data_IF_351854763404
#
_entry.id   IF_351854763404
#
_cell.length_a   1.000
_cell.length_b   1.000
_cell.length_c   1.000
_cell.angle_alpha   90.00
_cell.angle_beta   90.00
_cell.angle_gamma   90.00
#
_symmetry.space_group_name_H-M   'P 1'
#
loop_
_entity.id
_entity.type
_entity.pdbx_description
1 polymer ?
#
# COMPACT_ATOMS: atom_id res chain seq x y z
N UNK A 1 -15.12 -17.50 50.27
CA UNK A 1 -16.61 -16.79 50.87
C UNK A 1 -17.10 -15.40 49.98
N UNK A 2 -18.65 -16.06 49.50
CA UNK A 2 -18.60 -14.51 48.56
C UNK A 2 -19.25 -13.12 49.00
N UNK A 3 -18.86 -12.18 49.03
CA UNK A 3 -19.10 -10.39 49.48
C UNK A 3 -20.59 -10.97 49.89
N UNK A 4 -21.34 -11.24 49.26
CA UNK A 4 -22.86 -11.35 49.26
C UNK A 4 -23.18 -11.49 50.59
N UNK A 5 -22.38 -12.96 50.96
CA UNK A 5 -23.07 -14.04 52.12
C UNK A 5 -22.64 -12.66 53.85
N UNK A 6 -21.64 -11.93 53.01
CA UNK A 6 -20.47 -10.82 54.26
C UNK A 6 -21.71 -9.43 54.67
N UNK A 7 -22.35 -9.24 53.89
CA UNK A 7 -23.43 -8.40 53.44
C UNK A 7 -24.72 -8.97 54.17
N UNK A 8 -24.52 -9.85 54.03
CA UNK A 8 -26.14 -10.68 54.23
C UNK A 8 -25.88 -11.00 55.89
N UNK A 9 -24.77 -11.29 56.45
CA UNK A 9 -24.91 -11.28 57.89
C UNK A 9 -24.41 -10.10 58.70
N UNK A 10 -23.96 -9.40 58.07
CA UNK A 10 -23.88 -7.87 58.81
C UNK A 10 -24.99 -7.26 59.04
N UNK A 11 -26.16 -7.24 58.30
CA UNK A 11 -27.03 -6.69 58.15
C UNK A 11 -28.37 -7.45 59.22
N UNK A 12 -28.34 -9.09 59.14
CA UNK A 12 -28.74 -9.79 60.57
C UNK A 12 -28.78 -9.37 61.80
N UNK A 13 -27.21 -9.58 61.67
CA UNK A 13 -26.64 -8.95 63.17
C UNK A 13 -26.79 -7.34 63.38
N UNK A 14 -27.51 -6.71 62.50
CA UNK A 14 -27.59 -5.06 62.95
C UNK A 14 -28.86 -5.21 63.32
N UNK A 15 -29.57 -5.93 62.38
CA UNK A 15 -31.51 -6.26 62.90
C UNK A 15 -31.78 -6.58 64.17
N UNK A 16 -31.01 -7.62 64.50
CA UNK A 16 -31.05 -8.25 65.82
C UNK A 16 -30.76 -7.40 66.86
N UNK A 17 -29.71 -6.91 66.88
CA UNK A 17 -29.38 -5.83 67.95
C UNK A 17 -30.11 -4.28 67.45
N UNK A 18 -30.95 -3.94 66.97
CA UNK A 18 -31.94 -3.30 67.06
C UNK A 18 -32.95 -2.91 67.62
N UNK A 19 -33.60 -4.06 67.83
CA UNK A 19 -35.08 -4.31 68.24
C UNK A 19 -36.61 -3.74 66.92
N UNK A 20 -35.66 -3.12 65.97
CA UNK A 20 -36.30 -2.17 65.06
C UNK A 20 -36.95 -3.28 64.48
N UNK A 21 -38.14 -3.27 64.15
CA UNK A 21 -39.36 -3.72 62.61
C UNK A 21 -39.23 -2.96 61.38
N UNK A 22 -37.01 -2.86 61.04
CA UNK A 22 -36.81 -2.80 59.61
C UNK A 22 -37.36 -3.57 58.46
N UNK A 23 -39.10 -3.54 58.37
CA UNK A 23 -39.25 -3.89 57.08
C UNK A 23 -38.53 -3.21 55.92
N UNK A 24 -37.57 -2.97 55.57
CA UNK A 24 -36.66 -2.99 54.06
C UNK A 24 -37.29 -3.86 53.12
N UNK A 25 -38.25 -3.22 52.75
CA UNK A 25 -39.07 -4.09 51.61
C UNK A 25 -38.10 -4.78 50.84
N UNK A 26 -37.88 -6.24 50.66
CA UNK A 26 -37.33 -6.76 49.60
C UNK A 26 -36.98 -6.36 48.16
N UNK A 27 -38.21 -5.56 47.98
CA UNK A 27 -38.21 -4.83 46.47
C UNK A 27 -37.32 -3.41 46.41
N UNK A 28 -36.90 -2.99 47.84
CA UNK A 28 -35.79 -1.66 48.08
C UNK A 28 -34.63 -2.55 47.71
N UNK A 29 -34.12 -3.29 48.09
CA UNK A 29 -32.73 -3.97 48.55
C UNK A 29 -32.63 -4.47 47.24
N UNK A 30 -33.40 -5.50 46.45
CA UNK A 30 -33.41 -5.89 44.81
C UNK A 30 -33.14 -4.57 44.17
N UNK A 31 -33.93 -3.27 44.42
CA UNK A 31 -33.66 -2.00 43.35
C UNK A 31 -32.21 -1.45 43.67
N UNK A 32 -31.83 -1.66 44.93
CA UNK A 32 -30.46 -1.25 45.35
C UNK A 32 -29.08 -2.20 44.66
N UNK A 33 -29.29 -3.37 44.65
CA UNK A 33 -29.02 -4.25 43.93
C UNK A 33 -28.59 -4.33 42.42
N UNK A 34 -29.83 -3.71 41.66
CA UNK A 34 -29.98 -3.85 40.63
C UNK A 34 -28.95 -1.91 39.84
N UNK A 35 -29.43 -0.94 40.43
CA UNK A 35 -28.72 -0.11 40.19
C UNK A 35 -27.08 -0.09 40.52
N UNK A 36 -26.78 -0.90 41.71
CA UNK A 36 -25.22 -1.19 41.60
C UNK A 36 -24.75 -1.79 40.64
N UNK A 37 -25.19 -2.77 40.12
CA UNK A 37 -25.06 -4.01 39.14
C UNK A 37 -24.52 -2.61 37.61
N UNK A 38 -26.22 -2.82 37.66
CA UNK A 38 -26.10 -1.01 35.92
C UNK A 38 -25.06 -0.22 36.30
N UNK A 39 -25.08 0.55 37.32
CA UNK A 39 -23.69 1.00 37.31
C UNK A 39 -22.05 0.57 37.13
N UNK A 40 -22.13 -0.49 37.70
CA UNK A 40 -20.58 -1.28 37.38
C UNK A 40 -20.83 -1.58 35.88
N UNK A 41 -21.74 -1.96 35.43
CA UNK A 41 -21.75 -2.50 34.20
C UNK A 41 -21.33 -1.50 33.23
N UNK A 42 -22.27 -0.16 33.22
CA UNK A 42 -21.92 1.29 32.62
C UNK A 42 -20.87 1.75 32.71
N UNK A 43 -19.91 1.78 33.91
CA UNK A 43 -18.27 2.25 33.80
C UNK A 43 -17.93 1.32 33.42
N UNK A 44 -17.72 -0.24 33.19
CA UNK A 44 -16.67 -0.86 32.81
C UNK A 44 -16.95 -0.71 31.10
N UNK A 45 -18.31 -0.35 30.38
CA UNK A 45 -18.62 -0.02 29.09
C UNK A 45 -17.99 0.89 28.84
N UNK A 46 -17.89 2.29 29.68
CA UNK A 46 -17.12 3.54 28.88
C UNK A 46 -15.93 3.52 29.24
N UNK A 47 -15.04 2.91 30.33
CA UNK A 47 -14.06 2.42 30.28
C UNK A 47 -13.25 1.75 28.91
N UNK A 48 -14.47 0.46 28.50
CA UNK A 48 -13.56 -0.24 27.12
C UNK A 48 -14.22 1.09 26.04
N UNK A 49 -14.98 1.78 25.72
CA UNK A 49 -15.19 2.43 24.60
C UNK A 49 -14.01 3.46 24.57
N UNK A 50 -13.78 4.20 25.82
CA UNK A 50 -12.67 4.79 25.68
C UNK A 50 -11.44 4.36 25.05
N UNK A 51 -11.01 3.42 25.69
CA UNK A 51 -9.67 2.67 24.93
C UNK A 51 -9.74 2.58 23.68
N UNK A 52 -10.93 1.65 23.70
CA UNK A 52 -11.04 1.18 21.65
C UNK A 52 -10.99 2.90 21.12
N UNK A 53 -11.64 3.70 21.47
CA UNK A 53 -12.00 5.28 20.55
C UNK A 53 -10.24 5.80 21.10
N UNK A 54 -9.56 5.59 21.55
CA UNK A 54 -7.80 6.23 21.58
C UNK A 54 -7.28 5.03 20.87
N UNK A 55 -7.15 3.61 20.97
CA UNK A 55 -6.88 3.01 19.77
C UNK A 55 -6.87 3.37 18.05
N UNK A 56 -7.86 3.53 18.47
CA UNK A 56 -8.53 3.82 16.58
C UNK A 56 -8.01 5.43 16.58
N UNK A 57 -8.22 6.16 17.30
CA UNK A 57 -7.17 7.79 17.17
C UNK A 57 -5.82 7.21 16.68
N UNK A 58 -4.95 7.09 17.91
CA UNK A 58 -3.58 6.00 17.30
C UNK A 58 -3.84 5.97 16.41
N UNK A 59 -4.33 4.92 15.83
CA UNK A 59 -4.06 4.02 14.30
C UNK A 59 -4.28 5.06 13.24
N UNK A 60 -5.09 5.69 13.59
CA UNK A 60 -5.38 7.30 12.52
C UNK A 60 -3.80 7.83 12.27
N UNK A 61 -3.72 8.22 13.89
CA UNK A 61 -2.36 9.25 13.71
C UNK A 61 -1.05 8.53 13.17
N UNK A 62 -0.78 7.53 13.28
CA UNK A 62 -0.02 6.54 12.65
C UNK A 62 0.04 6.13 11.18
N UNK A 63 -1.08 6.31 10.55
CA UNK A 63 -1.33 6.30 9.07
C UNK A 63 -1.32 7.37 8.78
N UNK A 64 -1.53 8.85 9.33
CA UNK A 64 -1.44 9.83 8.71
C UNK A 64 -0.42 10.52 9.00
N UNK A 65 0.35 10.00 10.01
CA UNK A 65 2.08 9.97 10.10
C UNK A 65 3.40 8.96 9.35
N UNK A 66 2.48 7.80 8.92
CA UNK A 66 3.55 7.71 8.15
C UNK A 66 3.50 8.60 6.97
N UNK A 67 5.10 8.89 6.61
CA UNK A 67 5.75 9.68 5.47
C UNK A 67 5.56 9.00 4.38
N UNK A 68 4.54 8.91 3.77
CA UNK A 68 4.34 8.92 2.02
C UNK A 68 5.70 8.42 2.13
N UNK A 69 5.91 7.26 1.28
CA UNK A 69 7.39 6.78 1.28
C UNK A 69 7.52 8.09 -0.19
N UNK A 70 8.45 8.27 -0.04
CA UNK A 70 9.15 9.26 -1.13
C UNK A 70 9.51 8.82 -1.88
N UNK A 71 8.27 7.99 -3.11
CA UNK A 71 8.56 7.57 -4.21
C UNK A 71 9.70 8.29 -4.75
N UNK A 72 11.20 7.55 -4.91
CA UNK A 72 11.69 8.60 -5.59
C UNK A 72 11.70 8.45 -6.72
N UNK A 73 11.42 9.90 -7.27
CA UNK A 73 11.01 10.50 -8.28
C UNK A 73 11.79 10.37 -9.37
N UNK A 74 13.18 9.89 -9.64
CA UNK A 74 13.53 8.99 -10.83
C UNK A 74 13.42 7.71 -10.93
N UNK A 75 13.06 6.65 -9.84
CA UNK A 75 12.22 5.24 -9.94
C UNK A 75 11.28 5.71 -10.68
N UNK A 76 9.72 6.45 -10.14
CA UNK A 76 8.80 6.53 -10.98
C UNK A 76 9.31 6.88 -12.40
N UNK A 77 9.73 7.74 -12.91
CA UNK A 77 10.43 8.12 -14.11
C UNK A 77 10.77 7.05 -15.05
N UNK A 78 12.06 6.07 -14.55
CA UNK A 78 12.16 4.82 -14.72
C UNK A 78 11.34 3.77 -14.89
N UNK A 79 10.54 3.82 -13.90
CA UNK A 79 9.56 2.31 -13.96
C UNK A 79 8.52 3.13 -15.40
N UNK A 80 7.80 4.34 -15.85
CA UNK A 80 7.24 4.89 -16.86
C UNK A 80 7.75 4.81 -17.90
N UNK A 81 9.50 5.04 -18.41
CA UNK A 81 10.20 5.04 -19.16
C UNK A 81 10.38 2.98 -20.01
N UNK A 82 10.38 2.43 -19.06
CA UNK A 82 10.31 1.30 -19.49
C UNK A 82 9.15 0.50 -19.27
N UNK A 83 8.24 0.54 -19.24
CA UNK A 83 6.58 0.82 -19.78
C UNK A 83 6.11 1.11 -20.92
N UNK A 84 6.67 2.48 -20.86
CA UNK A 84 6.66 2.82 -22.33
C UNK A 84 7.59 1.92 -23.19
N UNK A 85 8.63 1.52 -23.11
CA UNK A 85 9.42 0.94 -24.08
C UNK A 85 9.32 -0.70 -24.12
N UNK A 86 8.40 -1.12 -23.44
CA UNK A 86 8.12 -2.78 -23.55
C UNK A 86 7.02 -2.92 -24.59
N UNK A 87 6.09 -3.15 -25.01
CA UNK A 87 5.67 -3.13 -26.23
C UNK A 87 6.30 -2.79 -27.09
N UNK A 88 6.87 -1.44 -27.25
CA UNK A 88 7.76 -1.23 -28.40
C UNK A 88 8.86 -2.87 -28.90
N UNK A 89 9.38 -3.22 -27.58
CA UNK A 89 10.16 -4.26 -27.72
C UNK A 89 9.71 -5.63 -27.95
N UNK A 90 8.83 -5.70 -27.65
CA UNK A 90 7.43 -7.01 -28.04
C UNK A 90 7.29 -7.13 -29.16
N UNK A 91 6.98 -5.84 -30.26
CA UNK A 91 6.21 -6.11 -30.98
C UNK A 91 7.49 -6.09 -32.37
N UNK A 92 8.99 -5.58 -31.81
CA UNK A 92 10.39 -6.28 -32.97
C UNK A 92 10.35 -7.49 -32.88
N UNK A 93 10.02 -7.83 -31.71
CA UNK A 93 10.65 -9.08 -31.65
C UNK A 93 9.27 -10.38 -32.22
N UNK A 94 8.04 -9.84 -32.21
CA UNK A 94 7.61 -10.52 -33.33
C UNK A 94 7.19 -10.44 -34.99
N UNK A 95 7.81 -9.05 -35.25
CA UNK A 95 8.08 -8.60 -36.54
C UNK A 95 9.64 -9.47 -36.72
N UNK A 96 10.59 -9.88 -36.24
CA UNK A 96 11.97 -10.48 -36.42
C UNK A 96 11.19 -12.22 -35.86
N UNK A 97 10.50 -12.84 -35.47
CA UNK A 97 10.14 -13.90 -35.44
C UNK A 97 9.61 -14.06 -37.44
N UNK A 98 8.49 -13.40 -36.99
CA UNK A 98 7.89 -13.35 -38.82
C UNK A 98 8.69 -13.13 -40.06
N UNK A 99 9.96 -12.21 -40.03
CA UNK A 99 10.03 -11.52 -40.99
C UNK A 99 11.65 -12.49 -40.88
N UNK A 100 12.65 -12.86 -41.91
CA UNK A 100 13.74 -13.27 -42.10
C UNK A 100 14.72 -11.95 -42.10
N UNK A 101 14.52 -10.93 -42.60
CA UNK A 101 15.24 -9.56 -42.59
C UNK A 101 15.09 -9.05 -41.46
N UNK A 102 13.96 -8.60 -41.22
CA UNK A 102 13.82 -8.34 -39.30
C UNK A 102 14.40 -8.86 -38.44
N UNK A 103 15.24 -10.08 -38.57
CA UNK A 103 15.87 -11.16 -38.01
C UNK A 103 17.24 -10.78 -37.76
N UNK A 104 17.87 -10.96 -39.53
CA UNK A 104 19.03 -10.14 -39.87
C UNK A 104 19.35 -9.03 -38.92
N UNK A 105 17.94 -7.88 -38.63
CA UNK A 105 18.70 -6.61 -38.13
C UNK A 105 19.15 -6.97 -36.51
N UNK A 106 18.34 -8.04 -35.99
CA UNK A 106 19.02 -8.24 -34.42
C UNK A 106 18.43 -6.74 -33.60
N UNK A 107 17.75 -6.21 -33.89
CA UNK A 107 17.17 -4.48 -32.98
C UNK A 107 16.16 -5.37 -32.00
N UNK A 108 15.72 -6.09 -31.88
CA UNK A 108 15.37 -6.33 -30.40
C UNK A 108 16.36 -6.28 -29.11
N UNK A 109 17.71 -6.93 -29.80
CA UNK A 109 18.75 -6.84 -28.76
C UNK A 109 19.58 -5.51 -28.50
N UNK A 110 19.26 -4.28 -29.22
CA UNK A 110 20.00 -3.48 -29.28
C UNK A 110 18.76 -2.56 -28.61
N UNK A 111 17.86 -2.39 -29.05
CA UNK A 111 16.71 -2.32 -28.17
C UNK A 111 16.72 -2.77 -26.28
N UNK A 112 16.72 -3.56 -26.45
CA UNK A 112 17.22 -4.35 -25.02
C UNK A 112 18.30 -3.43 -24.18
N UNK A 113 19.45 -3.38 -25.05
CA UNK A 113 20.39 -2.64 -24.36
C UNK A 113 20.14 -1.52 -23.79
N UNK A 114 19.34 -0.63 -24.93
CA UNK A 114 19.20 0.71 -24.66
C UNK A 114 18.05 1.19 -23.56
N UNK A 115 17.27 0.04 -22.94
CA UNK A 115 16.46 -0.11 -22.11
C UNK A 115 17.18 -0.31 -20.79
N UNK A 116 18.52 -1.10 -20.88
CA UNK A 116 18.84 -1.07 -19.47
C UNK A 116 20.31 -0.02 -19.56
N UNK A 117 20.18 0.73 -20.21
CA UNK A 117 21.33 1.46 -20.37
C UNK A 117 21.28 2.58 -19.23
N UNK A 118 19.96 3.02 -19.10
CA UNK A 118 20.03 4.18 -18.13
C UNK A 118 20.08 3.72 -16.43
N UNK A 119 20.42 2.19 -16.22
CA UNK A 119 20.80 1.66 -14.87
C UNK A 119 21.82 1.74 -14.58
N UNK A 120 23.08 1.38 -15.47
CA UNK A 120 24.40 1.74 -15.58
C UNK A 120 24.60 3.20 -15.05
N UNK A 121 23.79 4.15 -15.59
CA UNK A 121 24.27 5.40 -15.74
C UNK A 121 23.55 5.93 -14.43
N UNK A 122 22.38 5.58 -13.99
CA UNK A 122 22.40 6.29 -12.95
C UNK A 122 22.97 5.72 -11.51
N UNK A 123 23.20 4.67 -11.63
CA UNK A 123 24.65 3.86 -9.96
C UNK A 123 26.03 5.29 -10.14
N UNK A 124 26.09 5.61 -11.28
CA UNK A 124 27.27 6.89 -11.44
C UNK A 124 27.05 8.50 -11.04
N UNK A 125 25.84 8.65 -10.50
CA UNK A 125 25.17 9.65 -10.20
C UNK A 125 25.11 10.12 -9.00
N UNK A 126 25.66 9.02 -7.66
CA UNK A 126 25.85 9.28 -6.27
C UNK A 126 26.27 10.23 -5.45
N UNK A 127 26.87 11.70 -6.48
CA UNK A 127 27.15 12.36 -6.02
C UNK A 127 26.31 13.97 -6.32
N UNK A 128 25.11 13.69 -6.95
CA UNK A 128 24.37 15.00 -6.97
C UNK A 128 23.46 14.94 -6.59
N UNK A 129 22.46 16.30 -6.52
CA UNK A 129 21.23 16.30 -5.62
C UNK A 129 20.02 15.55 -6.38
N UNK A 130 19.39 15.04 -6.06
CA UNK A 130 17.77 14.49 -6.20
C UNK A 130 17.80 15.37 -7.77
N UNK A 131 17.15 16.32 -7.53
CA UNK A 131 16.72 17.06 -9.11
C UNK A 131 17.78 16.98 -10.08
N UNK A 132 18.86 17.11 -9.67
CA UNK A 132 19.89 17.01 -10.81
C UNK A 132 19.80 15.97 -11.22
N UNK A 133 20.09 14.54 -10.55
CA UNK A 133 19.63 13.09 -10.85
C UNK A 133 18.47 12.97 -11.78
N UNK A 134 17.31 13.45 -11.68
CA UNK A 134 15.81 13.46 -12.38
C UNK A 134 16.39 13.75 -13.40
N UNK A 135 17.05 15.21 -14.07
CA UNK A 135 16.92 16.14 -15.09
C UNK A 135 17.70 15.18 -15.94
N UNK A 136 19.07 14.60 -15.25
CA UNK A 136 19.86 14.28 -16.10
C UNK A 136 19.51 12.82 -16.67
N UNK A 137 18.56 11.66 -15.84
CA UNK A 137 18.20 10.78 -15.96
C UNK A 137 17.06 10.77 -17.24
N UNK A 138 16.17 12.13 -16.63
CA UNK A 138 14.80 12.08 -18.04
C UNK A 138 15.47 12.78 -19.62
N UNK A 139 16.57 13.15 -19.82
CA UNK A 139 17.40 13.79 -21.12
C UNK A 139 17.73 12.58 -21.22
N UNK A 140 18.53 11.75 -20.57
CA UNK A 140 19.20 10.38 -20.85
C UNK A 140 17.72 9.09 -21.80
N UNK A 141 16.88 9.29 -20.74
CA UNK A 141 15.55 8.39 -21.28
C UNK A 141 15.02 8.87 -22.72
N UNK A 142 14.71 10.55 -22.58
CA UNK A 142 14.04 10.32 -23.94
C UNK A 142 14.93 10.74 -25.01
N UNK A 143 16.40 10.57 -25.14
CA UNK A 143 17.47 10.26 -26.16
C UNK A 143 17.37 8.51 -26.43
N UNK A 144 16.90 8.18 -25.26
CA UNK A 144 16.87 6.79 -25.50
C UNK A 144 15.95 6.20 -26.49
N UNK A 145 14.54 7.01 -26.02
CA UNK A 145 13.37 6.91 -26.47
C UNK A 145 12.81 7.25 -27.55
N UNK A 146 13.83 8.32 -28.30
CA UNK A 146 13.67 8.33 -29.64
C UNK A 146 14.93 7.30 -30.46
N UNK A 147 15.70 7.21 -30.21
CA UNK A 147 16.29 6.04 -29.95
C UNK A 147 15.76 4.56 -30.50
N UNK A 148 15.04 4.37 -30.14
CA UNK A 148 14.32 3.37 -30.21
C UNK A 148 13.13 3.46 -30.81
N UNK A 149 12.45 4.38 -31.00
CA UNK A 149 11.51 4.60 -31.91
C UNK A 149 11.91 4.79 -33.37
N UNK A 150 13.38 5.13 -33.68
CA UNK A 150 13.66 5.08 -34.76
C UNK A 150 13.99 3.34 -35.26
N UNK A 151 14.50 2.51 -34.41
CA UNK A 151 14.80 1.83 -34.63
C UNK A 151 13.29 0.82 -35.07
N UNK A 152 12.18 1.03 -34.01
CA UNK A 152 11.30 0.56 -34.23
C UNK A 152 10.17 1.00 -35.81
N UNK A 153 10.91 2.40 -35.79
CA UNK A 153 10.43 2.89 -37.26
C UNK A 153 10.99 2.36 -38.92
N UNK A 154 12.57 2.07 -38.50
CA UNK A 154 13.28 1.06 -39.43
C UNK A 154 12.86 -0.59 -39.69
N UNK A 155 12.39 -1.20 -38.27
CA UNK A 155 12.06 -2.82 -38.15
C UNK A 155 10.86 -2.77 -38.89
N UNK A 156 9.88 -1.85 -38.74
CA UNK A 156 8.49 -1.57 -39.51
C UNK A 156 8.59 -1.21 -40.88
N UNK A 157 9.46 -0.55 -41.38
CA UNK A 157 9.89 -0.39 -42.49
C UNK A 157 10.61 -1.72 -43.60
N UNK A 158 11.57 -2.45 -42.52
CA UNK A 158 11.66 -3.68 -43.63
C UNK A 158 10.88 -4.76 -43.31
N UNK A 159 10.21 -4.75 -42.21
CA UNK A 159 8.92 -5.73 -42.06
C UNK A 159 8.01 -5.64 -43.29
N UNK A 160 7.11 -4.63 -43.67
CA UNK A 160 6.64 -4.11 -44.53
C UNK A 160 6.86 -4.39 -46.11
N UNK A 161 8.48 -3.91 -46.20
CA UNK A 161 8.84 -4.00 -47.48
C UNK A 161 9.23 -5.61 -48.08
N UNK A 162 9.81 -6.09 -47.10
CA UNK A 162 9.75 -8.03 -47.39
C UNK A 162 7.86 -8.83 -47.58
N UNK A 163 7.74 -7.79 -46.79
CA UNK A 163 5.94 -8.69 -47.34
C UNK A 163 5.24 -8.42 -48.74
N UNK A 164 6.16 -7.18 -49.31
CA UNK A 164 5.27 -7.01 -50.32
C UNK A 164 6.48 -7.70 -51.95
N UNK A 165 7.62 -8.02 -51.49
CA UNK A 165 8.02 -8.71 -52.62
C UNK A 165 7.74 -10.44 -52.28
N UNK A 166 7.36 -10.74 -51.59
CA UNK A 166 6.28 -11.98 -51.36
C UNK A 166 5.51 -12.30 -52.46
N UNK A 167 4.20 -11.19 -52.37
CA UNK A 167 3.27 -10.79 -53.05
C UNK A 167 3.30 -10.66 -54.48
N UNK A 168 4.80 -11.05 -55.09
CA UNK A 168 5.10 -10.75 -56.98
C UNK A 168 5.01 -11.90 -57.07
N UNK A 169 5.40 -13.28 -56.62
CA UNK A 169 5.59 -14.62 -57.20
C UNK A 169 4.71 -15.13 -57.12
#
# INVERSE_FOLDING_TARGET
>A
MNDIEKYFNNYRSLADESGANLSVSEQDFLGRLHKERARKRFRRRTIALTFVGMAAALTILVILRRPEAQVDPVEVYMTNYREGVAPLLSEVREMEMSSELCREMDLSAVIEELLNSPDSMIGGLDGLGNAEKLEVTRKYCDSSLDEIRTLYGECCRAYYTGAQDVNKI
#
